data_IF_341893378643
#
_entry.id   IF_341893378643
#
_cell.length_a   1.000
_cell.length_b   1.000
_cell.length_c   1.000
_cell.angle_alpha   90.00
_cell.angle_beta   90.00
_cell.angle_gamma   90.00
#
_symmetry.space_group_name_H-M   'P 1'
#
loop_
_entity.id
_entity.type
_entity.pdbx_description
1 polymer ?
#
# COMPACT_ATOMS: atom_id res chain seq x y z
N UNK A 1 24.75 49.60 -33.19
CA UNK A 1 23.52 50.16 -32.33
C UNK A 1 23.72 49.09 -31.26
N UNK A 2 23.75 49.37 -30.04
CA UNK A 2 23.64 48.64 -28.80
C UNK A 2 22.45 48.13 -28.52
N UNK A 3 22.09 47.06 -28.60
CA UNK A 3 20.72 46.31 -27.58
C UNK A 3 20.81 46.36 -26.04
N UNK A 4 20.03 47.26 -25.62
CA UNK A 4 19.63 47.28 -24.52
C UNK A 4 18.34 45.74 -24.00
N UNK A 5 18.74 44.50 -23.51
CA UNK A 5 17.79 43.30 -23.00
C UNK A 5 17.46 44.34 -21.53
N UNK A 6 15.68 44.23 -21.66
CA UNK A 6 15.28 44.64 -20.83
C UNK A 6 15.21 43.55 -19.58
N UNK A 7 15.54 43.95 -18.51
CA UNK A 7 15.96 43.18 -17.30
C UNK A 7 14.91 42.55 -16.70
N UNK A 8 14.49 41.17 -16.00
CA UNK A 8 13.29 40.92 -15.58
C UNK A 8 12.31 41.67 -14.71
N UNK A 9 10.84 41.91 -15.23
CA UNK A 9 9.98 42.51 -14.31
C UNK A 9 9.76 41.98 -12.42
N UNK A 10 9.30 42.90 -11.82
CA UNK A 10 9.48 42.76 -10.64
C UNK A 10 8.01 41.84 -10.31
N UNK A 11 7.50 41.16 -11.08
CA UNK A 11 6.78 39.75 -10.68
C UNK A 11 6.96 38.68 -10.32
N UNK A 12 8.36 38.82 -9.75
CA UNK A 12 8.90 37.23 -9.04
C UNK A 12 9.30 37.05 -7.69
N UNK A 13 8.03 37.78 -6.77
CA UNK A 13 8.11 37.31 -5.32
C UNK A 13 7.35 36.43 -4.64
N UNK A 14 6.17 36.06 -5.27
CA UNK A 14 5.50 34.96 -5.10
C UNK A 14 5.42 33.59 -5.92
N UNK A 15 6.68 33.06 -7.45
CA UNK A 15 6.96 31.80 -7.67
C UNK A 15 8.24 31.21 -7.16
N UNK A 16 8.43 31.41 -5.83
CA UNK A 16 9.60 30.74 -5.69
C UNK A 16 10.01 29.48 -5.37
N UNK A 17 8.93 28.78 -5.64
CA UNK A 17 8.96 27.63 -5.80
C UNK A 17 8.11 26.69 -6.95
N UNK A 18 8.31 27.07 -8.35
CA UNK A 18 8.11 26.52 -9.35
C UNK A 18 8.53 26.20 -9.98
N UNK A 19 8.92 25.03 -10.39
CA UNK A 19 10.05 24.28 -11.54
C UNK A 19 9.26 23.97 -12.39
N UNK A 20 9.96 24.80 -13.62
CA UNK A 20 9.25 24.80 -14.51
C UNK A 20 10.42 23.85 -16.08
N UNK A 21 10.11 22.84 -16.38
CA UNK A 21 10.72 22.36 -17.70
C UNK A 21 10.95 22.50 -19.02
N UNK A 22 12.17 22.92 -19.41
CA UNK A 22 12.21 23.41 -20.94
C UNK A 22 11.86 22.22 -21.97
N UNK A 23 11.67 20.71 -21.54
CA UNK A 23 11.38 19.85 -22.36
C UNK A 23 9.77 19.12 -21.64
N UNK A 24 9.37 18.47 -22.44
CA UNK A 24 7.92 17.61 -21.60
C UNK A 24 8.43 16.28 -21.54
N UNK A 25 9.42 16.43 -19.79
CA UNK A 25 9.55 15.35 -18.95
C UNK A 25 8.09 15.18 -18.56
N UNK A 26 7.51 13.50 -19.33
CA UNK A 26 6.25 13.07 -18.38
C UNK A 26 6.15 12.90 -17.36
N UNK A 27 7.08 12.39 -16.30
CA UNK A 27 7.29 12.39 -14.84
C UNK A 27 8.94 12.66 -14.33
N UNK A 28 9.01 13.01 -13.38
CA UNK A 28 9.96 13.21 -12.85
C UNK A 28 9.77 12.68 -11.09
N UNK A 29 10.09 11.92 -10.71
CA UNK A 29 10.15 11.19 -9.65
C UNK A 29 11.27 10.88 -8.70
N UNK A 30 12.17 11.20 -7.70
CA UNK A 30 13.08 10.41 -7.20
C UNK A 30 13.97 11.52 -5.78
N UNK A 31 15.26 10.87 -5.58
CA UNK A 31 16.03 11.67 -4.61
C UNK A 31 17.14 12.80 -5.39
N UNK A 32 17.25 13.82 -5.49
CA UNK A 32 18.41 14.52 -5.74
C UNK A 32 18.55 15.78 -5.45
N UNK A 33 19.87 15.59 -4.63
CA UNK A 33 20.73 16.35 -3.46
C UNK A 33 20.00 16.85 -2.77
N UNK A 34 19.67 15.33 -1.60
CA UNK A 34 18.55 15.87 -0.50
C UNK A 34 17.26 16.71 -1.13
N UNK A 35 16.88 16.56 -2.19
CA UNK A 35 15.29 17.28 -2.67
C UNK A 35 14.29 15.90 -3.30
N UNK A 36 13.62 15.99 -2.49
CA UNK A 36 12.55 14.88 -3.35
C UNK A 36 11.93 15.68 -4.23
N UNK A 37 11.64 15.05 -5.51
CA UNK A 37 10.88 15.59 -7.24
C UNK A 37 9.55 14.57 -6.60
N UNK A 38 7.98 14.92 -6.69
CA UNK A 38 6.76 14.16 -6.79
C UNK A 38 5.85 14.71 -7.55
N UNK A 39 4.69 14.47 -8.27
CA UNK A 39 3.40 14.51 -8.56
C UNK A 39 2.34 14.76 -7.69
N UNK A 40 1.66 15.50 -7.15
CA UNK A 40 0.68 15.89 -5.92
C UNK A 40 -0.38 16.01 -7.06
N UNK A 41 -1.61 14.66 -7.07
CA UNK A 41 -2.38 14.71 -7.72
C UNK A 41 -3.65 15.38 -7.20
N UNK A 42 -3.52 15.58 -5.44
CA UNK A 42 -4.66 16.55 -5.46
C UNK A 42 -5.02 18.25 -5.55
N UNK A 43 -3.33 18.36 -6.50
CA UNK A 43 -2.94 20.03 -6.54
C UNK A 43 -2.55 20.43 -8.21
N UNK A 44 -2.50 18.74 -8.64
CA UNK A 44 -1.92 18.94 -9.82
C UNK A 44 -0.73 19.36 -10.44
N UNK A 45 -0.21 19.58 -9.42
CA UNK A 45 1.56 19.88 -10.04
C UNK A 45 2.40 19.25 -9.34
N UNK A 46 4.22 19.41 -9.49
CA UNK A 46 5.38 19.27 -8.89
C UNK A 46 5.54 19.96 -8.29
N UNK A 47 5.81 19.31 -7.36
CA UNK A 47 7.04 19.80 -5.47
C UNK A 47 7.92 19.39 -5.80
N UNK A 48 8.86 20.21 -5.41
CA UNK A 48 9.81 19.87 -4.93
C UNK A 48 9.97 20.36 -3.59
N UNK A 49 10.79 19.24 -3.04
CA UNK A 49 11.05 19.55 -1.38
C UNK A 49 12.51 19.09 -0.73
N UNK A 50 12.78 19.73 0.42
CA UNK A 50 14.19 19.01 1.10
C UNK A 50 13.22 17.41 1.96
N UNK A 51 13.91 17.05 1.50
CA UNK A 51 14.32 14.97 2.36
C UNK A 51 14.12 15.34 3.87
N UNK A 52 12.88 15.23 4.39
CA UNK A 52 13.21 14.98 5.51
C UNK A 52 12.75 13.35 5.80
N UNK A 53 13.48 13.11 7.15
CA UNK A 53 13.21 11.61 7.26
C UNK A 53 12.11 11.85 8.16
N UNK A 54 11.31 10.78 8.15
CA UNK A 54 9.73 10.66 9.03
C UNK A 54 10.10 10.24 10.37
N UNK A 55 9.63 11.36 11.35
CA UNK A 55 9.93 10.89 12.75
C UNK A 55 8.74 9.48 12.48
N UNK A 56 9.73 8.59 13.93
CA UNK A 56 9.21 7.09 14.13
C UNK A 56 8.17 7.56 15.44
N UNK A 57 6.99 7.08 15.44
CA UNK A 57 6.05 7.30 16.24
C UNK A 57 5.98 5.45 16.45
N UNK A 58 4.83 6.45 18.10
CA UNK A 58 4.44 4.73 18.72
C UNK A 58 3.78 3.94 17.45
N UNK A 59 2.79 4.72 16.39
CA UNK A 59 2.07 4.03 15.82
C UNK A 59 2.99 3.11 14.54
N UNK A 60 4.25 3.59 14.24
CA UNK A 60 5.24 2.82 13.13
C UNK A 60 5.55 1.74 14.06
N UNK A 61 5.96 1.81 15.31
CA UNK A 61 6.16 0.34 15.73
C UNK A 61 5.46 -0.07 16.52
N UNK A 62 3.81 0.06 16.45
CA UNK A 62 2.93 -1.37 16.80
C UNK A 62 2.92 -1.97 15.26
N UNK A 63 2.60 -1.19 14.19
CA UNK A 63 2.44 -2.05 12.74
C UNK A 63 3.72 -2.52 12.13
N UNK A 64 5.22 -1.95 12.56
CA UNK A 64 6.17 -2.77 13.28
C UNK A 64 6.00 -4.43 13.78
N UNK A 65 5.70 -3.91 14.74
CA UNK A 65 5.76 -5.46 15.52
C UNK A 65 4.20 -6.23 15.28
N UNK A 66 3.14 -5.65 14.93
CA UNK A 66 1.90 -6.52 14.18
C UNK A 66 2.57 -7.32 13.08
N UNK A 67 3.47 -6.71 11.90
CA UNK A 67 3.65 -7.02 10.85
C UNK A 67 4.85 -8.23 11.08
N UNK A 68 5.75 -8.34 12.14
CA UNK A 68 6.78 -9.40 12.71
C UNK A 68 5.82 -10.68 13.30
N UNK A 69 4.90 -10.04 14.21
CA UNK A 69 4.41 -11.19 14.87
C UNK A 69 3.53 -12.16 13.61
N UNK A 70 2.84 -11.50 12.76
CA UNK A 70 2.32 -12.08 11.18
C UNK A 70 3.54 -12.86 10.75
N UNK A 71 3.93 -12.30 10.49
CA UNK A 71 4.97 -13.63 9.50
C UNK A 71 5.99 -14.41 10.65
N UNK A 72 5.86 -14.67 11.98
CA UNK A 72 6.24 -15.12 13.28
C UNK A 72 5.06 -16.71 12.72
N UNK A 73 3.87 -16.36 12.49
CA UNK A 73 2.72 -17.28 12.97
C UNK A 73 3.00 -18.22 11.43
N UNK A 74 4.04 -18.25 10.36
CA UNK A 74 4.54 -18.84 9.86
C UNK A 74 3.47 -19.57 8.90
N UNK A 75 2.38 -18.63 8.19
CA UNK A 75 1.22 -19.44 7.59
C UNK A 75 1.88 -20.52 6.36
N UNK A 76 1.28 -21.51 6.29
CA UNK A 76 1.65 -22.70 5.50
C UNK A 76 1.72 -22.70 4.03
N UNK A 77 2.67 -23.29 2.99
CA UNK A 77 2.60 -22.82 1.48
C UNK A 77 1.04 -23.19 0.99
N UNK A 78 0.70 -24.31 1.69
CA UNK A 78 -0.83 -24.89 0.72
C UNK A 78 -1.72 -23.61 1.09
N UNK A 79 -1.85 -22.82 2.20
CA UNK A 79 -3.19 -21.41 2.55
C UNK A 79 -2.45 -20.52 1.35
N UNK A 80 -0.90 -20.17 1.51
CA UNK A 80 -0.38 -18.68 0.32
C UNK A 80 -0.78 -19.63 -0.54
N UNK A 81 -0.85 -20.28 -1.46
CA UNK A 81 -1.20 -20.94 -2.35
C UNK A 81 -2.77 -20.65 -2.58
N UNK A 82 -3.50 -21.16 -1.94
CA UNK A 82 -5.11 -20.81 -2.05
C UNK A 82 -5.14 -19.31 -1.88
N UNK A 83 -4.71 -18.74 -1.20
CA UNK A 83 -4.75 -17.20 -1.11
C UNK A 83 -3.94 -16.25 -2.68
N UNK A 84 -3.26 -17.06 -3.26
CA UNK A 84 -2.50 -16.43 -4.60
C UNK A 84 -3.85 -17.08 -5.50
N UNK A 85 -4.32 -18.18 -5.62
CA UNK A 85 -5.49 -18.39 -6.43
C UNK A 85 -6.80 -17.49 -6.67
N UNK A 86 -6.90 -16.85 -5.07
CA UNK A 86 -8.15 -16.49 -4.92
C UNK A 86 -7.66 -14.74 -5.24
N UNK A 87 -6.05 -14.42 -5.03
CA UNK A 87 -6.03 -13.03 -5.72
C UNK A 87 -6.39 -12.92 -7.09
N UNK A 88 -5.47 -13.85 -7.75
CA UNK A 88 -5.90 -13.98 -9.40
C UNK A 88 -7.28 -14.31 -9.70
N UNK A 89 -8.30 -14.90 -9.34
CA UNK A 89 -9.48 -14.51 -9.37
C UNK A 89 -10.52 -13.49 -8.81
N UNK A 90 -10.12 -12.57 -7.98
CA UNK A 90 -10.16 -11.70 -7.66
C UNK A 90 -9.85 -10.40 -8.30
N UNK A 91 -8.78 -10.29 -9.08
CA UNK A 91 -8.16 -9.24 -9.61
C UNK A 91 -8.51 -9.56 -11.54
N UNK A 92 -8.68 -10.80 -11.64
CA UNK A 92 -9.61 -10.61 -13.08
C UNK A 92 -10.95 -10.82 -12.73
N UNK A 93 -11.92 -10.10 -11.77
CA UNK A 93 -13.22 -9.71 -11.83
C UNK A 93 -13.05 -8.67 -11.95
N UNK A 94 -11.92 -7.79 -11.33
CA UNK A 94 -11.67 -6.54 -11.19
C UNK A 94 -11.74 -5.55 -12.44
N UNK A 95 -12.48 -4.49 -12.28
CA UNK A 95 -12.58 -4.15 -13.92
C UNK A 95 -10.55 -2.92 -13.61
N UNK A 96 -10.68 -2.70 -15.30
CA UNK A 96 -9.20 -2.43 -15.66
C UNK A 96 -9.06 -1.07 -14.51
N UNK A 97 -9.75 -0.19 -13.81
CA UNK A 97 -9.46 1.41 -13.22
C UNK A 97 -9.44 0.89 -11.93
N UNK A 98 -9.25 0.10 -11.55
CA UNK A 98 -9.66 -0.64 -10.07
C UNK A 98 -7.96 -1.27 -9.28
N UNK A 99 -7.71 -1.10 -8.13
CA UNK A 99 -6.65 -1.30 -7.96
C UNK A 99 -6.25 -2.55 -7.61
N UNK A 100 -5.27 -3.50 -8.06
CA UNK A 100 -5.19 -4.68 -8.30
C UNK A 100 -4.56 -5.17 -7.02
N UNK A 101 -4.52 -6.31 -6.77
CA UNK A 101 -4.01 -6.67 -5.39
C UNK A 101 -2.45 -7.60 -5.76
N UNK A 102 -1.65 -6.18 -5.58
CA UNK A 102 -0.02 -7.34 -5.91
C UNK A 102 0.44 -8.78 -5.52
N UNK A 103 0.44 -8.81 -4.21
CA UNK A 103 0.73 -9.94 -4.07
C UNK A 103 0.00 -11.05 -2.83
N UNK A 104 0.10 -12.35 -3.15
CA UNK A 104 -0.80 -13.19 -1.86
C UNK A 104 0.38 -12.62 -0.46
N UNK A 105 0.96 -12.43 -0.05
CA UNK A 105 1.68 -11.69 1.10
C UNK A 105 1.40 -10.43 1.55
N UNK A 106 0.92 -9.36 0.90
CA UNK A 106 -0.21 -8.71 0.57
C UNK A 106 -1.61 -8.30 1.35
N UNK A 107 -1.75 -9.56 0.35
CA UNK A 107 -3.33 -9.50 0.46
C UNK A 107 -3.28 -10.25 2.29
N UNK A 108 -2.58 -11.31 3.03
CA UNK A 108 -2.54 -12.14 3.83
C UNK A 108 -2.58 -10.99 5.13
N UNK A 109 -1.68 -9.83 4.71
CA UNK A 109 -1.53 -8.83 6.11
C UNK A 109 -2.83 -7.80 5.61
N UNK A 110 -3.50 -7.97 4.37
CA UNK A 110 -5.13 -7.52 4.74
C UNK A 110 -5.67 -7.79 4.78
N UNK A 111 -5.62 -9.05 5.16
CA UNK A 111 -7.01 -10.12 5.53
C UNK A 111 -7.00 -9.79 6.81
N UNK A 112 -5.67 -10.29 7.58
CA UNK A 112 -5.22 -10.24 9.19
C UNK A 112 -6.06 -8.68 9.19
N UNK A 113 -5.56 -7.84 9.50
CA UNK A 113 -5.92 -5.90 9.38
C UNK A 113 -7.52 -5.98 9.52
N UNK A 114 -8.30 -7.30 8.63
CA UNK A 114 -9.31 -7.22 8.16
C UNK A 114 -10.15 -8.00 9.51
N UNK A 115 -9.48 -8.86 9.44
CA UNK A 115 -9.76 -9.44 11.25
C UNK A 115 -9.56 -9.23 12.01
N UNK A 116 -8.53 -8.16 12.57
CA UNK A 116 -8.32 -7.58 13.52
C UNK A 116 -9.39 -6.43 14.00
N UNK A 117 -9.49 -5.78 12.77
CA UNK A 117 -11.04 -4.59 12.69
C UNK A 117 -12.19 -4.95 13.70
N UNK A 118 -12.56 -6.36 12.46
CA UNK A 118 -14.05 -6.80 12.94
C UNK A 118 -13.90 -7.35 13.94
N UNK A 119 -13.30 -8.41 14.28
CA UNK A 119 -13.52 -9.00 15.77
C UNK A 119 -12.66 -8.42 16.90
N UNK A 120 -12.05 -7.03 16.75
CA UNK A 120 -11.15 -6.31 17.97
C UNK A 120 -10.32 -6.91 18.65
N UNK A 121 -8.99 -7.66 17.68
CA UNK A 121 -8.06 -8.56 18.20
C UNK A 121 -6.63 -7.68 18.45
N UNK A 122 -5.74 -7.98 19.23
CA UNK A 122 -4.96 -7.55 19.22
C UNK A 122 -3.72 -8.22 18.24
N UNK A 123 -3.17 -8.31 16.87
CA UNK A 123 -2.62 -8.68 16.21
C UNK A 123 -1.22 -9.02 16.67
N UNK A 124 -0.81 -8.23 17.48
CA UNK A 124 0.56 -8.61 17.87
C UNK A 124 0.85 -9.50 18.95
N UNK A 125 -0.11 -9.93 19.44
CA UNK A 125 -0.08 -11.36 20.73
C UNK A 125 -0.68 -12.53 20.36
N UNK A 126 -1.16 -12.48 18.96
CA UNK A 126 -1.96 -13.42 17.98
C UNK A 126 -0.87 -14.76 18.24
N UNK A 127 -1.34 -15.84 18.75
CA UNK A 127 -0.70 -17.02 18.46
C UNK A 127 -0.85 -17.51 17.41
N UNK A 128 -0.09 -19.16 17.37
CA UNK A 128 -0.58 -20.03 15.99
C UNK A 128 -1.88 -20.72 16.38
N UNK A 129 -1.86 -21.10 17.46
CA UNK A 129 -2.87 -21.67 18.19
C UNK A 129 -4.48 -21.25 18.36
N UNK A 130 -4.26 -19.82 18.20
CA UNK A 130 -5.67 -18.75 18.17
C UNK A 130 -6.14 -18.85 16.91
N UNK A 131 -5.44 -19.21 16.05
CA UNK A 131 -6.07 -19.73 14.40
C UNK A 131 -6.68 -20.87 14.18
N UNK A 132 -6.79 -21.89 15.06
CA UNK A 132 -7.79 -22.68 14.81
C UNK A 132 -8.85 -22.35 14.68
N UNK A 133 -9.62 -21.28 15.94
CA UNK A 133 -10.84 -21.15 15.84
C UNK A 133 -10.98 -20.09 15.57
N UNK A 134 -10.14 -19.15 14.49
CA UNK A 134 -10.81 -18.05 14.12
C UNK A 134 -10.91 -18.08 12.51
N UNK A 135 -11.57 -17.34 12.11
CA UNK A 135 -11.93 -17.35 10.63
C UNK A 135 -10.95 -17.56 9.30
N UNK A 136 -9.75 -17.14 10.28
CA UNK A 136 -8.63 -17.26 9.20
C UNK A 136 -7.77 -18.84 8.48
N UNK A 137 -8.41 -19.74 9.20
CA UNK A 137 -8.04 -20.88 9.52
C UNK A 137 -8.17 -21.18 8.20
N UNK A 138 -8.30 -20.96 7.36
CA UNK A 138 -8.93 -21.17 5.53
C UNK A 138 -8.94 -20.03 4.94
N UNK A 139 -8.89 -20.23 3.78
CA UNK A 139 -9.53 -19.09 2.58
C UNK A 139 -10.90 -18.84 2.99
N UNK A 140 -11.26 -20.01 3.20
CA UNK A 140 -12.67 -19.90 2.47
C UNK A 140 -13.56 -19.51 3.66
N UNK A 141 -13.54 -20.01 5.28
CA UNK A 141 -13.77 -19.61 6.27
C UNK A 141 -13.62 -17.98 6.26
N UNK A 142 -12.82 -17.42 5.88
CA UNK A 142 -12.09 -15.91 5.73
C UNK A 142 -13.25 -15.24 4.53
N UNK A 143 -13.70 -15.58 3.59
CA UNK A 143 -14.76 -15.41 2.62
C UNK A 143 -16.31 -15.42 3.50
N UNK A 144 -16.77 -16.34 4.02
CA UNK A 144 -17.38 -16.92 4.53
C UNK A 144 -17.82 -15.60 6.02
N UNK A 145 -17.13 -15.41 6.24
CA UNK A 145 -17.07 -14.30 7.45
C UNK A 145 -17.11 -13.13 7.30
N UNK A 146 -16.66 -12.87 5.63
CA UNK A 146 -17.05 -11.33 5.01
C UNK A 146 -15.64 -11.06 5.28
N UNK A 147 -14.18 -11.26 5.73
CA UNK A 147 -13.29 -10.66 5.61
C UNK A 147 -12.53 -10.05 4.43
N UNK A 148 -13.21 -11.16 3.33
CA UNK A 148 -12.74 -11.11 2.02
C UNK A 148 -13.84 -11.36 1.12
N UNK A 149 -14.24 -10.28 -0.10
CA UNK A 149 -15.16 -10.33 -0.77
C UNK A 149 -14.78 -11.82 -1.68
N UNK A 150 -16.49 -12.45 -1.66
CA UNK A 150 -17.19 -13.75 -2.46
C UNK A 150 -16.12 -13.55 -3.71
N UNK A 151 -15.66 -14.47 -4.24
CA UNK A 151 -15.01 -14.73 -5.45
C UNK A 151 -15.74 -16.25 -5.90
N UNK A 152 -15.69 -16.52 -7.49
CA UNK A 152 -15.89 -17.62 -7.89
C UNK A 152 -15.30 -18.60 -7.61
N UNK A 153 -16.01 -20.29 -6.87
CA UNK A 153 -14.96 -21.31 -6.34
C UNK A 153 -14.12 -21.46 -4.74
N UNK A 154 -14.83 -20.25 -4.42
CA UNK A 154 -14.39 -20.09 -3.20
C UNK A 154 -14.42 -21.56 -2.04
N UNK A 155 -15.31 -22.07 -2.38
CA UNK A 155 -15.56 -23.27 -1.89
C UNK A 155 -14.60 -24.64 -1.41
N UNK A 156 -13.49 -24.31 -2.93
CA UNK A 156 -12.51 -24.97 -3.01
C UNK A 156 -11.56 -24.76 -2.13
N UNK A 157 -11.13 -23.66 -1.45
CA UNK A 157 -9.74 -23.24 -0.61
C UNK A 157 -10.16 -23.25 0.50
N UNK A 158 -9.80 -24.71 0.81
CA UNK A 158 -9.65 -25.58 2.34
C UNK A 158 -8.32 -26.01 3.12
N UNK A 159 -7.35 -25.74 2.62
CA UNK A 159 -5.81 -25.54 3.03
C UNK A 159 -5.69 -25.04 4.29
N UNK A 160 -5.37 -25.43 5.00
CA UNK A 160 -5.43 -24.92 6.53
C UNK A 160 -4.06 -24.14 6.72
N UNK A 161 -4.15 -22.80 7.58
CA UNK A 161 -3.26 -22.02 7.59
C UNK A 161 -1.91 -22.83 8.28
#
# INVERSE_FOLDING_TARGET
>A
MMTRKRGPSKQNEEDTMKVNYNQPVHSYSGHCDGLIYYYHRRLKVYIARAYAKPRQSGQNDRIAAITRNLWALEPSQGWLYDLDIYRQIHNGNTGENEPQLLSAQSLYIKLMWAMGRKLGLDLATLTRDDIAELPCRTVKSAVEAGLLPRVAGCENFTREF
#
